data_IF_294409982768
#
_entry.id   IF_294409982768
#
_cell.length_a   1.000
_cell.length_b   1.000
_cell.length_c   1.000
_cell.angle_alpha   90.00
_cell.angle_beta   90.00
_cell.angle_gamma   90.00
#
_symmetry.space_group_name_H-M   'P 1'
#
loop_
_entity.id
_entity.type
_entity.pdbx_description
1 polymer ?
#
# COMPACT_ATOMS: atom_id res chain seq x y z
N UNK A 1 10.01 24.50 10.35
CA UNK A 1 9.35 25.65 11.06
C UNK A 1 9.06 24.97 12.06
N UNK A 2 8.83 25.20 13.57
CA UNK A 2 7.95 24.77 14.64
C UNK A 2 6.58 24.82 14.50
N UNK A 3 5.85 23.91 15.02
CA UNK A 3 4.72 23.73 14.87
C UNK A 3 4.09 24.76 15.98
N UNK A 4 2.31 25.65 15.63
CA UNK A 4 1.85 26.14 16.56
C UNK A 4 1.30 25.69 17.84
N UNK A 5 0.71 25.76 18.85
CA UNK A 5 0.15 25.41 19.74
C UNK A 5 -1.21 24.66 19.02
N UNK A 6 -2.09 25.76 18.41
CA UNK A 6 -3.33 25.27 17.40
C UNK A 6 -3.04 23.93 16.66
N UNK A 7 -1.80 23.46 16.09
CA UNK A 7 -1.69 22.27 15.07
C UNK A 7 -0.58 21.40 16.50
N UNK A 8 -0.34 21.40 17.23
CA UNK A 8 -0.08 20.06 18.06
C UNK A 8 -1.36 19.74 19.10
N UNK A 9 -2.31 20.69 18.81
CA UNK A 9 -3.51 20.10 19.59
C UNK A 9 -4.12 19.22 18.46
N UNK A 10 -4.47 19.83 17.18
CA UNK A 10 -4.86 19.11 15.91
C UNK A 10 -4.25 17.89 15.97
N UNK A 11 -3.03 17.81 16.05
CA UNK A 11 -2.21 16.34 15.72
C UNK A 11 -2.45 15.64 16.93
N UNK A 12 -2.39 16.13 18.32
CA UNK A 12 -3.10 14.72 19.26
C UNK A 12 -4.67 14.53 19.06
N UNK A 13 -5.29 15.13 18.91
CA UNK A 13 -6.73 14.57 18.56
C UNK A 13 -7.00 14.14 17.23
N UNK A 14 -6.36 14.45 16.05
CA UNK A 14 -6.33 13.66 14.72
C UNK A 14 -6.80 12.40 14.78
N UNK A 15 -6.73 11.65 15.85
CA UNK A 15 -7.30 10.39 16.02
C UNK A 15 -8.56 10.16 15.54
N UNK A 16 -9.32 10.83 16.38
CA UNK A 16 -10.96 10.78 16.97
C UNK A 16 -11.68 10.85 15.34
N UNK A 17 -11.28 11.67 14.47
CA UNK A 17 -11.50 11.91 13.40
C UNK A 17 -11.24 10.85 12.13
N UNK A 18 -9.94 9.95 12.57
CA UNK A 18 -9.91 8.79 11.87
C UNK A 18 -10.51 7.90 12.32
N UNK A 19 -11.05 7.40 13.71
CA UNK A 19 -11.60 6.44 13.88
C UNK A 19 -13.20 6.66 13.61
N UNK A 20 -13.73 7.77 13.46
CA UNK A 20 -14.95 8.23 12.91
C UNK A 20 -15.15 7.89 11.57
N UNK A 21 -14.32 7.59 10.73
CA UNK A 21 -14.43 7.17 9.44
C UNK A 21 -14.26 5.67 9.60
N UNK A 22 -13.51 5.06 10.47
CA UNK A 22 -12.60 3.87 10.37
C UNK A 22 -14.32 2.99 10.72
N UNK A 23 -14.90 3.07 11.90
CA UNK A 23 -15.93 2.69 12.86
C UNK A 23 -17.24 2.67 11.75
N UNK A 24 -17.26 3.81 10.56
CA UNK A 24 -18.42 4.10 9.77
C UNK A 24 -17.87 2.88 8.75
N UNK A 25 -16.70 2.81 8.33
CA UNK A 25 -16.49 1.72 7.32
C UNK A 25 -16.94 0.44 8.14
N UNK A 26 -16.41 -0.13 9.00
CA UNK A 26 -16.61 -1.53 9.87
C UNK A 26 -17.95 -2.06 9.52
N UNK A 27 -18.89 -0.21 10.11
CA UNK A 27 -20.27 -0.94 10.50
C UNK A 27 -21.16 -0.72 8.60
N UNK A 28 -20.48 -0.83 7.61
CA UNK A 28 -20.85 -0.44 6.48
C UNK A 28 -22.02 0.46 5.99
N UNK A 29 -21.87 2.19 6.70
CA UNK A 29 -22.67 3.14 6.54
C UNK A 29 -22.95 3.52 5.00
N UNK A 30 -21.89 3.35 4.68
CA UNK A 30 -21.87 3.84 2.68
C UNK A 30 -22.41 3.30 2.29
N UNK A 31 -22.26 1.95 2.00
CA UNK A 31 -22.70 1.08 1.29
C UNK A 31 -24.71 0.68 1.72
N UNK A 32 -24.15 1.30 2.83
CA UNK A 32 -25.76 1.15 3.47
C UNK A 32 -26.82 2.21 2.94
N UNK A 33 -25.84 3.55 3.16
CA UNK A 33 -26.62 4.54 2.70
C UNK A 33 -26.92 4.87 1.16
N UNK A 34 -25.59 4.04 0.09
CA UNK A 34 -25.86 3.92 -0.57
C UNK A 34 -26.45 5.37 -1.86
N UNK A 35 -26.92 5.47 -2.85
CA UNK A 35 -27.59 6.36 -3.59
C UNK A 35 -28.76 7.16 -3.32
N UNK A 36 -29.78 6.40 -2.54
CA UNK A 36 -30.79 6.50 -2.25
C UNK A 36 -31.12 7.76 -0.99
N UNK A 37 -30.13 7.62 -0.52
CA UNK A 37 -30.22 8.44 1.00
C UNK A 37 -30.85 7.54 2.20
N UNK A 38 -30.91 7.63 3.42
CA UNK A 38 -31.37 7.23 4.69
C UNK A 38 -31.68 8.42 5.83
N UNK A 39 -32.77 7.84 6.57
CA UNK A 39 -32.68 8.72 7.69
C UNK A 39 -31.90 7.61 8.69
N UNK A 40 -31.74 8.14 9.76
CA UNK A 40 -30.63 7.41 11.12
C UNK A 40 -31.22 6.56 11.42
N UNK A 41 -32.27 6.12 11.73
CA UNK A 41 -33.36 4.99 12.34
C UNK A 41 -33.32 3.83 11.17
N UNK A 42 -32.69 4.20 9.91
CA UNK A 42 -32.73 3.35 8.92
C UNK A 42 -31.39 2.92 8.68
N UNK A 43 -30.54 3.65 9.13
CA UNK A 43 -29.14 2.83 8.66
C UNK A 43 -29.19 2.25 10.23
N UNK A 44 -29.46 2.88 11.51
CA UNK A 44 -29.04 1.93 12.45
C UNK A 44 -29.82 0.48 12.54
N UNK A 45 -30.66 0.14 11.88
CA UNK A 45 -31.49 -0.75 12.02
C UNK A 45 -30.65 -1.59 10.94
N UNK A 46 -30.19 -1.41 9.90
CA UNK A 46 -29.32 -1.98 8.98
C UNK A 46 -28.11 -2.46 9.18
N UNK A 47 -27.46 -1.52 10.11
CA UNK A 47 -26.21 -2.06 10.69
C UNK A 47 -26.36 -2.83 11.99
N UNK A 48 -27.36 -3.13 12.27
CA UNK A 48 -27.74 -3.41 13.49
C UNK A 48 -26.99 -2.68 14.78
N UNK A 49 -27.24 -1.65 15.06
CA UNK A 49 -26.47 -0.75 15.64
C UNK A 49 -27.14 0.12 16.28
N UNK A 50 -26.63 0.90 17.85
CA UNK A 50 -27.71 1.74 18.76
C UNK A 50 -28.35 2.83 17.66
N UNK A 51 -29.42 3.44 17.78
CA UNK A 51 -30.00 4.48 16.81
C UNK A 51 -29.82 5.92 17.53
N UNK A 52 -29.25 6.11 18.76
CA UNK A 52 -28.67 7.30 19.08
C UNK A 52 -26.68 7.24 18.94
N UNK A 53 -25.79 6.10 19.19
CA UNK A 53 -25.06 6.33 18.57
C UNK A 53 -24.80 6.60 16.96
N UNK A 54 -25.61 5.85 16.23
CA UNK A 54 -25.62 5.90 14.51
C UNK A 54 -25.94 7.47 14.57
N UNK A 55 -27.31 7.86 15.16
CA UNK A 55 -27.25 9.46 14.70
C UNK A 55 -26.06 10.07 14.70
N UNK A 56 -26.03 10.30 15.77
CA UNK A 56 -23.95 11.00 16.42
C UNK A 56 -23.50 10.47 15.35
N UNK A 57 -22.87 9.49 14.87
CA UNK A 57 -21.89 9.25 13.93
C UNK A 57 -21.95 9.76 12.52
N UNK A 58 -23.37 9.91 12.09
CA UNK A 58 -23.27 10.13 10.78
C UNK A 58 -23.86 12.01 11.01
N UNK A 59 -23.80 12.61 12.18
CA UNK A 59 -23.77 13.76 12.10
C UNK A 59 -21.78 14.29 12.46
N UNK A 60 -21.29 13.64 12.93
CA UNK A 60 -19.74 13.72 12.75
C UNK A 60 -19.78 13.29 10.94
N UNK A 61 -20.01 12.67 10.30
CA UNK A 61 -19.48 12.18 9.15
C UNK A 61 -20.03 13.37 8.08
N UNK A 62 -20.99 13.82 8.18
CA UNK A 62 -21.27 15.57 7.51
C UNK A 62 -20.56 16.31 8.01
N UNK A 63 -20.28 16.58 9.41
CA UNK A 63 -19.10 17.77 9.92
C UNK A 63 -17.66 17.56 9.01
N UNK A 64 -17.15 16.12 8.79
CA UNK A 64 -16.41 15.55 8.30
C UNK A 64 -16.55 15.74 6.74
N UNK A 65 -17.25 16.17 6.19
CA UNK A 65 -17.86 16.66 4.24
C UNK A 65 -18.02 15.17 4.17
N UNK A 66 -18.24 13.79 4.71
CA UNK A 66 -18.58 12.71 3.98
C UNK A 66 -19.81 12.32 3.83
N UNK A 67 -20.57 12.52 4.30
CA UNK A 67 -22.29 12.56 4.12
C UNK A 67 -22.85 14.07 4.08
N UNK A 68 -24.11 14.55 3.70
CA UNK A 68 -24.85 15.38 3.86
C UNK A 68 -26.08 15.14 4.41
N UNK A 69 -26.90 16.26 4.86
CA UNK A 69 -28.24 16.14 5.31
C UNK A 69 -29.38 16.74 4.67
N UNK A 70 -30.32 16.64 4.26
CA UNK A 70 -31.29 17.35 3.74
C UNK A 70 -32.58 16.42 4.35
N UNK A 71 -33.53 17.63 4.60
CA UNK A 71 -34.54 17.14 5.33
C UNK A 71 -34.58 15.39 6.34
N UNK A 72 -33.85 15.70 7.17
CA UNK A 72 -33.60 14.41 7.88
C UNK A 72 -33.29 13.23 7.18
N UNK A 73 -32.66 13.12 5.60
CA UNK A 73 -31.98 12.28 5.10
C UNK A 73 -30.33 12.72 4.73
N UNK A 74 -29.52 11.47 5.50
CA UNK A 74 -28.32 11.05 5.03
C UNK A 74 -27.85 10.66 3.78
N UNK A 75 -27.42 11.49 2.94
CA UNK A 75 -26.78 10.87 1.70
C UNK A 75 -25.15 11.22 1.69
N UNK A 76 -24.41 10.36 1.02
CA UNK A 76 -23.37 9.98 0.37
C UNK A 76 -22.76 10.79 -0.70
N UNK A 77 -21.88 11.66 -0.11
CA UNK A 77 -21.02 12.77 -1.07
C UNK A 77 -20.68 12.11 -2.31
N UNK A 78 -20.68 12.63 -3.61
CA UNK A 78 -19.64 12.17 -4.15
C UNK A 78 -18.30 11.40 -4.53
N UNK A 79 -17.57 11.58 -3.52
CA UNK A 79 -16.22 11.34 -2.85
C UNK A 79 -16.98 9.79 -2.35
N UNK A 80 -17.75 9.73 -1.14
CA UNK A 80 -18.16 9.01 -0.56
C UNK A 80 -18.80 7.80 -1.58
N UNK A 81 -19.35 7.83 -2.64
CA UNK A 81 -20.05 6.73 -3.24
C UNK A 81 -19.16 6.56 -4.07
N UNK A 82 -18.17 6.72 -4.06
CA UNK A 82 -17.28 6.42 -5.51
C UNK A 82 -15.57 5.61 -4.41
N UNK A 83 -15.64 5.75 -3.24
CA UNK A 83 -14.15 5.52 -2.33
C UNK A 83 -14.86 4.96 -1.16
N UNK A 84 -16.17 5.17 -0.67
CA UNK A 84 -16.78 4.32 0.30
C UNK A 84 -17.56 3.68 0.64
N UNK A 85 -18.25 3.46 -1.01
CA UNK A 85 -19.64 2.44 -0.71
C UNK A 85 -18.96 1.27 -1.99
N UNK A 86 -18.94 0.02 -0.53
CA UNK A 86 -18.24 -0.90 -1.08
C UNK A 86 -18.38 -1.52 -2.18
N UNK A 87 -19.73 -0.93 -3.20
CA UNK A 87 -20.26 -1.69 -4.26
C UNK A 87 -19.46 -1.14 -5.46
N UNK A 88 -18.68 0.55 -5.27
CA UNK A 88 -17.93 0.73 -6.06
C UNK A 88 -16.22 -0.02 -6.59
N UNK A 89 -16.19 0.36 -7.95
CA UNK A 89 -15.49 -0.79 -8.07
C UNK A 89 -13.50 0.29 -8.00
N UNK A 90 -13.96 1.56 -7.28
CA UNK A 90 -12.87 2.23 -6.83
C UNK A 90 -12.92 2.45 -5.08
N UNK A 91 -13.67 1.66 -4.26
CA UNK A 91 -14.03 1.57 -2.76
C UNK A 91 -12.33 1.16 -2.27
N UNK A 92 -12.16 1.81 -1.52
CA UNK A 92 -11.02 1.73 -0.48
C UNK A 92 -11.68 1.15 0.73
N UNK A 93 -12.48 0.14 0.99
CA UNK A 93 -13.09 -0.73 1.92
C UNK A 93 -12.29 -1.30 2.76
N UNK A 94 -11.42 -1.90 2.51
CA UNK A 94 -10.19 -3.12 2.74
C UNK A 94 -8.98 -1.86 3.48
N UNK A 95 -8.58 -1.07 2.50
CA UNK A 95 -7.50 -0.28 3.02
C UNK A 95 -8.03 0.34 4.45
N UNK A 96 -9.53 0.71 4.45
CA UNK A 96 -9.59 1.61 5.85
C UNK A 96 -10.11 0.47 6.73
N UNK A 97 -10.68 -0.88 6.42
CA UNK A 97 -10.28 -2.23 7.34
C UNK A 97 -8.98 -2.11 7.78
N UNK A 98 -7.81 -2.46 6.86
CA UNK A 98 -6.81 -2.49 7.57
C UNK A 98 -6.06 -1.78 8.89
N UNK A 99 -6.34 -0.29 7.75
CA UNK A 99 -5.93 0.62 9.00
C UNK A 99 -6.61 0.88 10.30
N UNK A 100 -7.96 0.10 10.48
CA UNK A 100 -8.61 0.20 11.76
C UNK A 100 -7.72 -1.38 12.56
N UNK A 101 -7.67 -2.19 11.77
CA UNK A 101 -6.69 -3.27 12.21
C UNK A 101 -5.61 -2.78 12.84
N UNK A 102 -5.07 -2.16 12.24
CA UNK A 102 -3.53 -1.24 12.59
C UNK A 102 -3.74 -0.40 14.04
N UNK A 103 -4.94 0.22 14.23
CA UNK A 103 -5.31 0.83 15.62
C UNK A 103 -4.59 0.05 16.73
N UNK A 104 -4.85 -1.51 17.08
CA UNK A 104 -4.93 -2.00 17.87
C UNK A 104 -3.00 -1.98 17.64
N UNK A 105 -2.40 -2.05 16.93
CA UNK A 105 -1.32 -2.35 17.05
C UNK A 105 -0.24 -1.01 17.43
N UNK A 106 -1.16 0.44 17.20
CA UNK A 106 -0.77 1.66 17.68
C UNK A 106 -0.45 1.65 18.73
N UNK A 107 -1.63 1.22 19.86
CA UNK A 107 -1.32 0.51 21.39
C UNK A 107 -0.18 0.21 21.90
N UNK A 108 0.04 -0.84 21.50
CA UNK A 108 1.35 -1.41 21.62
C UNK A 108 2.59 -0.98 21.45
N UNK A 109 2.86 0.35 20.85
CA UNK A 109 4.14 0.84 20.17
C UNK A 109 5.28 1.44 21.45
N UNK A 110 4.14 2.25 22.61
CA UNK A 110 4.81 2.70 23.82
C UNK A 110 5.76 1.01 24.26
N UNK A 111 5.53 0.01 24.35
CA UNK A 111 6.04 -1.60 24.74
C UNK A 111 7.08 -1.50 23.81
N UNK A 112 7.01 -1.59 22.37
CA UNK A 112 8.02 -1.98 21.40
C UNK A 112 9.06 -1.08 21.94
N UNK A 113 8.56 0.18 22.02
CA UNK A 113 10.03 1.27 22.27
C UNK A 113 10.59 1.24 23.62
N UNK A 114 9.81 0.67 24.06
CA UNK A 114 10.66 0.14 25.74
C UNK A 114 11.70 -0.99 25.55
N UNK A 115 11.04 -1.97 25.15
CA UNK A 115 11.35 -3.19 25.24
C UNK A 115 11.87 -4.20 24.02
N UNK A 116 12.04 -3.54 22.99
CA UNK A 116 12.62 -3.76 21.67
C UNK A 116 11.36 -4.48 20.87
N UNK A 117 11.69 -4.92 19.34
CA UNK A 117 10.38 -5.13 18.31
C UNK A 117 9.87 -6.46 18.86
N UNK A 118 8.56 -6.39 19.02
CA UNK A 118 7.66 -7.44 19.38
C UNK A 118 7.96 -8.60 18.29
N UNK A 119 8.31 -10.23 18.99
CA UNK A 119 8.32 -10.83 18.03
C UNK A 119 7.50 -11.46 16.82
N UNK A 120 7.37 -11.59 15.57
CA UNK A 120 6.53 -11.99 15.08
C UNK A 120 5.20 -13.22 15.07
N UNK A 121 5.20 -13.83 16.04
CA UNK A 121 4.45 -14.23 16.63
C UNK A 121 3.45 -14.03 16.64
N UNK A 122 2.53 -12.58 16.71
CA UNK A 122 2.04 -11.83 16.97
C UNK A 122 0.80 -11.51 15.55
N UNK A 123 1.65 -12.13 14.57
CA UNK A 123 0.56 -12.01 13.23
C UNK A 123 -0.10 -13.75 13.06
N UNK A 124 -1.31 -13.86 13.49
CA UNK A 124 -1.80 -15.22 13.19
C UNK A 124 -2.51 -15.09 11.97
N UNK A 125 -2.13 -14.64 10.78
CA UNK A 125 -2.52 -14.48 9.61
C UNK A 125 -3.35 -15.56 9.25
N UNK A 126 -4.61 -15.37 9.60
CA UNK A 126 -5.83 -16.16 8.99
C UNK A 126 -5.64 -16.17 7.30
N UNK A 127 -6.10 -16.97 6.46
CA UNK A 127 -6.30 -16.76 4.98
C UNK A 127 -7.02 -16.16 4.98
N UNK A 128 -8.04 -15.74 5.50
CA UNK A 128 -9.08 -14.52 5.78
C UNK A 128 -8.41 -12.91 5.59
N UNK A 129 -7.65 -12.65 6.52
CA UNK A 129 -6.55 -11.75 6.71
C UNK A 129 -6.07 -11.16 5.75
N UNK A 130 -4.65 -12.54 5.22
CA UNK A 130 -4.20 -12.25 4.02
C UNK A 130 -4.65 -12.20 2.43
N UNK A 131 -5.97 -12.29 2.24
CA UNK A 131 -7.12 -11.91 1.10
C UNK A 131 -7.60 -10.62 1.45
N UNK A 132 -7.36 -10.20 2.37
CA UNK A 132 -7.85 -8.87 2.54
C UNK A 132 -6.90 -7.93 3.01
N UNK A 133 -5.93 -8.10 3.31
CA UNK A 133 -4.39 -7.64 3.41
C UNK A 133 -4.38 -7.01 2.16
N UNK A 134 -4.10 -8.17 1.09
CA UNK A 134 -3.79 -8.21 -0.51
C UNK A 134 -4.86 -7.63 -1.40
N UNK A 135 -6.00 -7.41 -0.46
CA UNK A 135 -7.10 -6.66 -1.59
C UNK A 135 -6.90 -4.96 -0.88
N UNK A 136 -6.45 -4.71 0.38
CA UNK A 136 -6.26 -3.42 0.76
C UNK A 136 -4.79 -2.74 0.47
N UNK A 137 -3.80 -3.48 -0.40
CA UNK A 137 -2.54 -3.12 -1.21
C UNK A 137 -2.75 -3.30 -2.28
N UNK A 138 -4.15 -3.66 -3.09
CA UNK A 138 -4.50 -3.22 -4.19
C UNK A 138 -5.56 -1.91 -4.27
N UNK A 139 -6.00 -1.66 -3.31
CA UNK A 139 -6.70 -0.41 -3.30
C UNK A 139 -5.71 0.74 -2.88
N UNK A 140 -5.03 0.59 -1.80
CA UNK A 140 -3.72 1.52 -2.17
C UNK A 140 -2.69 2.00 -3.27
N UNK A 141 -2.37 0.68 -4.13
CA UNK A 141 -2.06 0.75 -5.32
C UNK A 141 -2.62 1.27 -6.01
N UNK A 142 -4.01 1.09 -6.25
CA UNK A 142 -5.16 1.88 -7.46
C UNK A 142 -4.82 3.06 -8.02
N UNK A 143 -4.64 3.73 -7.06
CA UNK A 143 -4.43 5.41 -7.89
C UNK A 143 -3.07 5.74 -8.35
N UNK A 144 -2.16 5.02 -7.84
CA UNK A 144 -0.68 4.82 -8.05
C UNK A 144 -0.16 4.11 -9.20
N UNK A 145 -0.66 2.93 -9.60
CA UNK A 145 0.05 2.25 -10.03
C UNK A 145 0.65 2.37 -11.29
N UNK A 146 -0.48 2.85 -12.16
CA UNK A 146 -0.77 3.85 -13.79
C UNK A 146 -0.02 5.06 -13.62
N UNK A 147 0.18 5.75 -12.88
CA UNK A 147 0.97 6.67 -12.79
C UNK A 147 2.41 6.41 -12.61
N UNK A 148 2.66 5.72 -11.30
CA UNK A 148 4.22 5.13 -11.23
C UNK A 148 4.27 4.58 -12.51
N UNK A 149 4.06 3.50 -12.92
CA UNK A 149 4.65 2.87 -14.41
C UNK A 149 4.60 3.72 -15.30
N UNK A 150 3.91 4.85 -15.74
CA UNK A 150 3.81 6.04 -16.61
C UNK A 150 5.34 6.57 -16.34
N UNK A 151 6.19 6.83 -15.65
CA UNK A 151 7.03 7.13 -15.44
C UNK A 151 8.43 6.33 -15.59
N UNK A 152 8.48 4.85 -15.92
CA UNK A 152 9.07 3.95 -16.03
C UNK A 152 9.25 4.22 -17.54
N UNK A 153 11.08 3.52 -17.33
CA UNK A 153 12.08 4.01 -18.74
C UNK A 153 12.67 2.23 -19.14
N UNK A 154 11.69 1.54 -19.44
CA UNK A 154 12.35 0.30 -19.52
C UNK A 154 12.84 0.16 -20.87
N UNK A 155 14.10 -0.71 -20.59
CA UNK A 155 14.81 -0.85 -21.87
C UNK A 155 13.75 -0.98 -23.47
N UNK A 156 14.21 -0.33 -24.82
CA UNK A 156 13.48 -0.25 -26.06
C UNK A 156 12.74 -1.63 -26.21
N UNK A 157 13.53 -2.63 -25.73
CA UNK A 157 13.06 -3.91 -26.37
C UNK A 157 12.65 -5.07 -25.05
N UNK A 158 12.49 -4.21 -24.36
CA UNK A 158 12.06 -4.91 -22.92
C UNK A 158 10.32 -6.01 -23.47
N UNK A 159 11.05 -7.35 -22.80
CA UNK A 159 9.96 -8.15 -23.03
C UNK A 159 9.28 -8.96 -21.64
N UNK A 160 10.29 -9.19 -20.56
CA UNK A 160 10.21 -10.04 -19.73
C UNK A 160 10.36 -9.11 -18.19
N UNK A 161 9.78 -8.86 -17.41
CA UNK A 161 9.34 -8.50 -16.65
C UNK A 161 9.03 -9.35 -15.21
N UNK A 162 9.93 -9.40 -14.09
CA UNK A 162 9.31 -9.85 -13.01
C UNK A 162 9.03 -8.40 -11.82
N UNK A 163 7.60 -9.14 -11.18
CA UNK A 163 7.36 -7.74 -9.87
C UNK A 163 7.49 -8.36 -8.81
N UNK A 164 8.65 -8.59 -8.16
CA UNK A 164 8.73 -9.19 -6.57
C UNK A 164 8.93 -8.17 -5.54
N UNK A 165 7.74 -9.40 -4.37
CA UNK A 165 6.82 -9.04 -4.00
C UNK A 165 5.63 -8.50 -4.18
N UNK A 166 5.36 -8.62 -5.45
CA UNK A 166 3.72 -8.03 -6.28
C UNK A 166 2.57 -7.77 -5.58
N UNK A 167 2.63 -8.75 -4.31
CA UNK A 167 0.96 -8.95 -3.75
C UNK A 167 0.00 -8.98 -4.64
N UNK A 168 -0.67 -8.16 -4.47
CA UNK A 168 -2.28 -8.39 -5.57
C UNK A 168 -1.85 -8.15 -7.39
N UNK A 169 -0.60 -7.81 -7.36
CA UNK A 169 -0.11 -7.22 -8.89
C UNK A 169 -0.52 -6.65 -9.95
N UNK A 170 -0.76 -5.05 -8.78
CA UNK A 170 -1.87 -4.16 -9.51
C UNK A 170 -0.51 -3.39 -10.47
N UNK A 171 0.70 -3.22 -10.16
CA UNK A 171 2.02 -2.58 -10.74
C UNK A 171 1.96 -3.61 -12.04
N UNK A 172 2.43 -4.78 -11.88
CA UNK A 172 2.45 -5.63 -12.96
C UNK A 172 1.21 -5.77 -14.39
N UNK A 173 -0.01 -5.89 -13.33
CA UNK A 173 -1.04 -5.27 -14.67
C UNK A 173 -0.93 -3.92 -14.89
N UNK A 174 -0.66 -3.00 -14.31
CA UNK A 174 -0.46 -1.47 -15.15
C UNK A 174 0.83 -1.68 -16.08
N UNK A 175 1.74 -2.15 -15.44
CA UNK A 175 3.14 -2.31 -16.63
C UNK A 175 2.34 -3.11 -18.56
N UNK A 176 1.91 -3.99 -17.69
CA UNK A 176 0.88 -5.25 -19.31
C UNK A 176 0.62 -4.58 -20.09
N UNK A 177 -0.71 -3.38 -19.27
CA UNK A 177 -1.22 -2.87 -19.90
C UNK A 177 -0.42 -1.62 -20.44
N UNK A 178 0.55 -0.63 -20.02
CA UNK A 178 0.91 0.24 -21.16
C UNK A 178 2.29 -0.36 -21.83
N UNK A 179 2.58 -1.63 -21.53
CA UNK A 179 4.03 -2.07 -22.53
C UNK A 179 3.00 -3.60 -23.12
N UNK A 180 2.04 -3.12 -24.34
CA UNK A 180 1.97 -4.59 -24.66
C UNK A 180 2.86 -5.74 -24.83
N UNK A 181 4.06 -5.76 -25.34
CA UNK A 181 4.69 -6.65 -26.02
C UNK A 181 5.45 -7.10 -24.44
N UNK A 182 4.87 -6.82 -23.56
CA UNK A 182 5.76 -7.04 -22.03
C UNK A 182 5.09 -8.68 -21.69
N UNK A 183 5.70 -9.65 -20.99
CA UNK A 183 5.37 -10.87 -20.24
C UNK A 183 5.77 -10.40 -19.04
N UNK A 184 4.89 -11.23 -17.79
CA UNK A 184 5.47 -10.27 -16.36
C UNK A 184 5.16 -12.02 -15.68
N UNK A 185 6.17 -11.27 -14.19
CA UNK A 185 5.87 -12.67 -12.97
C UNK A 185 5.81 -12.30 -11.97
N UNK A 186 4.32 -12.19 -11.43
CA UNK A 186 4.34 -11.57 -10.03
C UNK A 186 4.52 -12.98 -9.39
N UNK A 187 6.14 -12.49 -8.16
CA UNK A 187 5.97 -13.55 -7.43
C UNK A 187 6.00 -12.95 -5.95
N UNK A 188 5.42 -13.55 -5.21
CA UNK A 188 4.61 -13.04 -3.61
C UNK A 188 4.48 -14.55 -3.08
N UNK A 189 4.33 -14.34 -1.59
CA UNK A 189 3.98 -15.81 -0.71
C UNK A 189 2.51 -15.89 -0.69
N UNK A 190 2.01 -14.33 -1.22
CA UNK A 190 0.11 -15.05 -1.22
C UNK A 190 0.26 -14.20 -3.03
N UNK A 191 -0.27 -15.37 -4.01
CA UNK A 191 -0.79 -14.94 -4.83
C UNK A 191 -2.38 -15.20 -5.83
N UNK A 192 -3.34 -15.56 -4.56
CA UNK A 192 -4.57 -15.55 -4.73
C UNK A 192 -5.12 -14.34 -5.51
N UNK A 193 -5.45 -13.25 -4.99
CA UNK A 193 -5.67 -11.79 -5.48
C UNK A 193 -4.96 -11.59 -6.66
N UNK A 194 -3.62 -11.31 -6.86
CA UNK A 194 -2.73 -11.54 -7.90
C UNK A 194 -3.83 -12.03 -9.48
N UNK A 195 -3.39 -13.51 -9.45
CA UNK A 195 -4.89 -14.85 -10.16
C UNK A 195 -6.02 -13.80 -10.67
N UNK A 196 -6.68 -13.63 -9.45
CA UNK A 196 -8.04 -13.18 -9.32
C UNK A 196 -8.41 -11.49 -10.70
N UNK A 197 -7.02 -10.74 -10.03
CA UNK A 197 -7.31 -9.27 -10.93
C UNK A 197 -6.66 -9.48 -12.60
N UNK A 198 -5.53 -10.80 -12.19
CA UNK A 198 -4.81 -10.86 -13.76
C UNK A 198 -6.20 -11.33 -14.64
N UNK A 199 -6.50 -12.08 -14.11
CA UNK A 199 -7.93 -12.78 -14.84
C UNK A 199 -8.78 -11.70 -15.37
N UNK A 200 -9.54 -11.25 -14.43
CA UNK A 200 -10.31 -9.98 -14.19
C UNK A 200 -9.52 -8.94 -15.29
N UNK A 201 -8.65 -8.41 -15.74
CA UNK A 201 -8.06 -7.87 -16.31
C UNK A 201 -7.98 -8.43 -17.89
N UNK A 202 -8.00 -9.65 -17.90
CA UNK A 202 -7.89 -10.21 -19.51
C UNK A 202 -6.11 -10.70 -19.11
N UNK A 203 -5.61 -10.74 -18.98
CA UNK A 203 -3.46 -10.81 -18.73
C UNK A 203 -3.09 -11.95 -18.68
N UNK A 204 -4.12 -12.91 -18.72
CA UNK A 204 -3.39 -14.84 -18.29
C UNK A 204 -2.70 -15.33 -19.11
N UNK A 205 -2.62 -14.48 -19.94
CA UNK A 205 -1.70 -14.68 -21.53
C UNK A 205 -0.02 -14.07 -21.29
N UNK A 206 -0.27 -13.05 -20.41
CA UNK A 206 1.08 -12.30 -20.26
C UNK A 206 1.85 -12.34 -18.90
N UNK A 207 0.90 -12.42 -17.86
CA UNK A 207 1.49 -12.07 -16.71
C UNK A 207 0.89 -13.70 -15.76
N UNK A 208 2.36 -14.28 -15.31
CA UNK A 208 2.03 -15.27 -14.05
C UNK A 208 1.81 -14.64 -12.85
N UNK A 209 1.50 -15.71 -11.91
CA UNK A 209 0.84 -15.38 -10.39
C UNK A 209 1.88 -16.22 -10.09
N UNK A 210 3.05 -15.97 -9.27
CA UNK A 210 3.37 -17.75 -8.61
C UNK A 210 3.99 -17.48 -7.33
N UNK A 211 3.61 -18.01 -6.62
CA UNK A 211 3.68 -18.02 -5.10
C UNK A 211 5.15 -18.76 -4.46
N UNK A 212 5.51 -17.81 -3.84
CA UNK A 212 6.84 -18.22 -3.69
C UNK A 212 7.08 -17.18 -2.27
N UNK A 213 8.59 -17.33 -1.48
CA UNK A 213 9.47 -16.76 -1.16
C UNK A 213 10.27 -15.96 -1.64
N UNK A 214 10.67 -14.34 -1.38
CA UNK A 214 11.23 -13.49 -2.00
C UNK A 214 13.24 -14.06 -2.15
N UNK A 215 13.18 -14.50 -1.09
CA UNK A 215 14.62 -15.28 -0.71
C UNK A 215 15.39 -16.65 -0.97
N UNK A 216 13.94 -17.38 -1.09
CA UNK A 216 14.37 -18.75 -1.45
C UNK A 216 13.30 -19.54 -2.90
N UNK A 217 12.63 -18.72 -3.44
CA UNK A 217 12.41 -19.15 -4.53
C UNK A 217 12.92 -19.02 -5.60
N UNK A 218 13.12 -20.17 -6.66
CA UNK A 218 14.11 -19.74 -8.12
C UNK A 218 13.01 -18.49 -8.66
N UNK A 219 14.15 -17.25 -8.77
CA UNK A 219 13.57 -16.25 -9.41
C UNK A 219 13.26 -16.19 -11.11
N UNK A 220 14.33 -17.10 -11.71
CA UNK A 220 14.71 -17.32 -13.14
C UNK A 220 15.35 -16.21 -13.06
N UNK A 221 15.47 -16.13 -14.50
CA UNK A 221 17.09 -15.01 -15.54
C UNK A 221 16.37 -14.69 -16.53
N UNK A 222 17.22 -13.39 -16.91
CA UNK A 222 17.22 -13.04 -18.12
C UNK A 222 15.63 -12.10 -18.16
N UNK A 223 15.52 -11.61 -17.37
CA UNK A 223 14.78 -10.48 -17.04
C UNK A 223 15.28 -8.82 -17.44
N UNK A 224 14.39 -7.78 -18.39
CA UNK A 224 14.63 -7.02 -18.92
C UNK A 224 14.12 -5.67 -18.04
N UNK A 225 13.60 -5.95 -16.70
CA UNK A 225 13.28 -5.20 -15.90
C UNK A 225 12.76 -6.13 -14.80
N UNK A 226 13.38 -5.12 -13.31
CA UNK A 226 12.41 -6.12 -12.27
C UNK A 226 11.97 -5.00 -10.97
N UNK A 227 10.62 -4.98 -10.74
CA UNK A 227 9.96 -4.27 -9.83
C UNK A 227 10.11 -4.65 -8.57
N UNK A 228 10.67 -3.80 -7.77
CA UNK A 228 10.28 -4.19 -5.88
C UNK A 228 9.55 -2.66 -5.54
N UNK A 229 8.70 -3.02 -5.25
CA UNK A 229 7.21 -2.14 -4.88
C UNK A 229 6.72 -2.22 -3.15
N UNK A 230 7.23 -1.48 -2.32
CA UNK A 230 6.46 -1.20 -1.19
C UNK A 230 7.18 -2.68 -0.57
N UNK A 231 8.87 -3.20 -0.69
CA UNK A 231 9.15 -4.51 -0.35
C UNK A 231 10.37 -4.48 0.62
N UNK A 232 10.90 -3.10 0.73
CA UNK A 232 12.30 -3.12 1.01
C UNK A 232 12.41 -2.37 2.17
N UNK A 233 11.09 -1.90 2.56
CA UNK A 233 10.84 -1.42 4.40
C UNK A 233 10.84 -2.56 5.01
N UNK A 234 10.47 -3.94 4.66
CA UNK A 234 9.94 -4.93 5.20
C UNK A 234 11.56 -5.98 5.92
N UNK A 235 12.30 -5.11 5.50
CA UNK A 235 13.71 -6.17 5.50
C UNK A 235 14.65 -5.17 6.38
N UNK A 236 16.05 -5.60 6.79
CA UNK A 236 17.26 -5.04 7.65
C UNK A 236 17.69 -5.06 6.31
N UNK A 237 19.33 -3.98 6.57
CA UNK A 237 20.13 -3.94 5.07
C UNK A 237 20.45 -4.75 4.94
N UNK A 238 21.29 -5.73 5.86
CA UNK A 238 21.76 -7.34 5.35
C UNK A 238 20.45 -8.17 4.40
N UNK A 239 19.81 -8.03 4.64
CA UNK A 239 18.42 -9.06 3.96
C UNK A 239 17.97 -8.46 2.28
N UNK A 240 18.11 -6.83 3.12
CA UNK A 240 17.65 -5.73 1.21
C UNK A 240 19.14 -6.45 0.48
N UNK A 241 20.34 -5.85 1.15
CA UNK A 241 21.38 -6.51 0.19
C UNK A 241 21.04 -7.79 -0.55
N UNK A 242 20.85 -9.23 0.13
CA UNK A 242 20.75 -10.28 -0.50
C UNK A 242 19.55 -10.37 -1.53
N UNK A 243 18.07 -9.95 -0.99
CA UNK A 243 17.31 -9.93 -1.95
C UNK A 243 17.73 -9.16 -3.01
N UNK A 244 18.43 -7.31 -3.23
CA UNK A 244 19.04 -6.87 -4.09
C UNK A 244 20.05 -7.55 -4.73
N UNK A 245 20.41 -8.76 -4.40
CA UNK A 245 21.88 -9.20 -5.19
C UNK A 245 21.24 -10.44 -6.14
N UNK A 246 19.89 -10.84 -5.56
CA UNK A 246 19.36 -11.93 -6.13
C UNK A 246 18.39 -11.05 -7.49
N UNK A 247 17.86 -10.06 -7.05
CA UNK A 247 17.30 -9.02 -8.14
C UNK A 247 18.21 -8.91 -9.31
N UNK A 248 19.70 -8.39 -9.16
CA UNK A 248 20.87 -8.54 -9.84
C UNK A 248 20.95 -9.52 -10.71
N UNK A 249 21.08 -10.73 -10.25
CA UNK A 249 21.27 -11.97 -10.42
C UNK A 249 20.06 -12.17 -11.93
N UNK A 250 19.11 -11.98 -11.00
CA UNK A 250 17.98 -12.51 -12.12
C UNK A 250 18.16 -11.63 -13.34
N UNK A 251 18.54 -10.30 -13.78
CA UNK A 251 18.47 -9.42 -14.80
C UNK A 251 19.67 -10.03 -15.73
N UNK A 252 19.13 -9.26 -17.11
CA UNK A 252 20.00 -9.52 -17.85
C UNK A 252 20.90 -8.29 -18.16
N UNK A 253 21.96 -7.78 -18.91
CA UNK A 253 22.94 -7.18 -19.05
C UNK A 253 21.99 -6.16 -19.00
N UNK A 254 22.45 -4.66 -18.85
CA UNK A 254 21.96 -3.35 -18.94
C UNK A 254 20.26 -3.76 -18.71
N UNK A 255 19.84 -4.72 -18.21
CA UNK A 255 18.45 -4.49 -17.23
C UNK A 255 18.57 -3.67 -15.95
N UNK A 256 17.42 -3.65 -15.48
CA UNK A 256 16.73 -2.20 -15.07
C UNK A 256 16.21 -3.16 -13.65
N UNK A 257 16.06 -2.11 -12.59
CA UNK A 257 15.47 -2.45 -11.17
C UNK A 257 15.01 -0.99 -10.99
N UNK A 258 13.68 -1.42 -10.72
CA UNK A 258 12.72 0.10 -10.03
C UNK A 258 11.97 -0.58 -9.10
N UNK A 259 12.56 0.60 -8.25
CA UNK A 259 12.56 0.20 -6.38
C UNK A 259 11.09 1.33 -6.17
N UNK A 260 9.97 1.15 -5.99
CA UNK A 260 8.96 2.50 -5.37
C UNK A 260 8.49 2.10 -4.03
N UNK A 261 8.98 3.09 -3.41
CA UNK A 261 9.17 3.62 -1.70
C UNK A 261 8.34 4.77 -0.97
N UNK A 262 8.26 4.30 0.18
CA UNK A 262 8.74 5.41 1.36
C UNK A 262 10.30 5.97 1.55
N UNK A 263 11.07 6.59 0.24
CA UNK A 263 11.97 7.18 0.60
C UNK A 263 12.17 8.35 1.70
N UNK A 264 13.17 8.32 2.32
CA UNK A 264 14.00 9.47 3.17
C UNK A 264 14.67 10.29 2.47
N UNK A 265 14.82 11.09 3.02
CA UNK A 265 15.78 12.31 2.76
C UNK A 265 16.99 11.78 3.18
N UNK A 266 17.90 12.46 3.19
CA UNK A 266 19.67 12.59 4.48
C UNK A 266 19.30 12.80 5.71
N UNK A 267 18.44 13.76 5.91
CA UNK A 267 18.38 13.63 7.19
C UNK A 267 17.46 12.59 7.77
N UNK A 268 17.17 11.89 6.99
CA UNK A 268 16.00 10.60 7.44
C UNK A 268 14.68 11.20 8.56
N UNK A 269 14.24 12.34 8.41
CA UNK A 269 12.80 12.88 9.21
C UNK A 269 11.99 13.54 7.93
N UNK A 270 12.30 13.45 6.37
CA UNK A 270 11.80 13.94 5.66
C UNK A 270 11.52 12.70 4.65
N UNK A 271 9.90 12.91 3.44
CA UNK A 271 9.12 13.21 3.84
C UNK A 271 8.35 12.70 5.76
N UNK A 272 7.90 13.67 6.44
CA UNK A 272 7.04 13.63 7.24
C UNK A 272 6.42 11.72 7.10
N UNK A 273 5.50 11.34 6.77
CA UNK A 273 4.95 10.17 6.12
C UNK A 273 5.69 9.27 6.26
N UNK A 274 6.82 9.08 5.29
CA UNK A 274 7.58 8.07 5.65
C UNK A 274 8.01 8.08 6.81
N UNK A 275 8.58 9.27 7.62
CA UNK A 275 9.51 9.01 8.77
C UNK A 275 8.40 8.27 10.06
N UNK A 276 7.42 8.57 9.62
CA UNK A 276 6.36 8.08 10.56
C UNK A 276 5.61 7.09 10.57
N UNK A 277 6.13 6.16 9.02
CA UNK A 277 5.86 4.83 8.35
C UNK A 277 6.89 3.94 9.06
N UNK A 278 8.06 4.99 8.96
CA UNK A 278 9.46 3.72 10.08
C UNK A 278 8.93 3.46 11.26
N UNK A 279 8.62 4.82 12.24
CA UNK A 279 7.87 3.90 13.45
C UNK A 279 6.77 3.01 12.98
N UNK A 280 5.81 2.92 12.22
CA UNK A 280 4.76 1.52 12.12
C UNK A 280 5.82 0.20 12.14
N UNK A 281 6.73 0.89 10.91
CA UNK A 281 7.72 -0.57 10.15
C UNK A 281 8.15 -1.02 11.57
N UNK A 282 8.63 -0.33 12.49
CA UNK A 282 9.03 -1.01 13.83
C UNK A 282 8.23 -1.67 14.35
N UNK A 283 6.63 -1.92 14.67
CA UNK A 283 5.99 -2.26 15.51
C UNK A 283 5.86 -3.54 14.32
N UNK A 284 5.68 -3.53 12.79
CA UNK A 284 4.99 -4.57 11.87
C UNK A 284 6.50 -5.29 11.57
N UNK A 285 7.37 -5.31 11.94
CA UNK A 285 8.30 -5.95 10.78
C UNK A 285 9.55 -6.20 11.87
N UNK A 286 10.12 -7.72 12.25
CA UNK A 286 11.08 -7.89 12.46
C UNK A 286 12.21 -6.95 12.62
N UNK A 287 12.39 -6.36 11.49
CA UNK A 287 13.79 -6.09 10.96
C UNK A 287 13.78 -4.42 10.19
N UNK A 288 12.57 -4.31 9.49
CA UNK A 288 12.49 -3.01 8.73
C UNK A 288 12.14 -1.73 9.11
N UNK A 289 12.53 -1.34 7.99
CA UNK A 289 12.19 0.64 8.38
C UNK A 289 12.31 1.21 7.18
N UNK A 290 11.58 2.25 6.87
CA UNK A 290 11.95 3.19 5.76
C UNK A 290 13.66 3.59 5.61
N UNK A 291 13.87 3.80 4.49
CA UNK A 291 15.11 3.93 4.07
C UNK A 291 15.66 4.74 3.24
N UNK A 292 16.75 5.65 3.22
CA UNK A 292 17.06 7.09 2.41
C UNK A 292 17.07 6.48 1.16
N UNK A 293 17.44 7.70 0.47
CA UNK A 293 17.39 7.22 -1.04
C UNK A 293 18.96 7.31 -1.45
N UNK A 294 20.02 7.91 -0.92
CA UNK A 294 21.14 7.16 -0.84
C UNK A 294 22.04 6.32 -0.42
N UNK A 295 21.12 5.78 0.85
CA UNK A 295 21.46 4.35 1.66
C UNK A 295 21.46 2.86 0.50
N UNK A 296 19.87 3.25 -0.13
CA UNK A 296 19.48 2.53 -1.10
C UNK A 296 20.36 2.28 -2.43
N UNK A 297 20.71 3.37 -2.88
CA UNK A 297 21.49 3.34 -3.73
C UNK A 297 22.87 3.42 -3.91
N UNK A 298 23.61 3.34 -2.59
CA UNK A 298 24.83 2.49 -1.81
C UNK A 298 24.70 1.26 -1.95
N UNK A 299 23.56 0.49 -1.90
CA UNK A 299 23.63 -0.80 -1.88
C UNK A 299 23.52 -1.70 -3.29
N UNK A 300 22.48 -0.42 -4.25
CA UNK A 300 22.80 -0.79 -5.41
C UNK A 300 24.47 -0.53 -6.63
N UNK A 301 24.65 0.36 -5.81
CA UNK A 301 26.05 0.43 -6.74
C UNK A 301 27.36 -0.31 -5.97
N UNK A 302 27.30 -0.64 -4.91
CA UNK A 302 27.99 -2.25 -3.99
C UNK A 302 27.88 -3.36 -5.10
N UNK A 303 26.49 -3.31 -5.64
CA UNK A 303 26.06 -4.56 -6.37
C UNK A 303 26.29 -4.33 -7.96
N UNK A 304 27.13 -3.46 -8.32
CA UNK A 304 26.87 -3.18 -9.85
C UNK A 304 26.40 -2.71 -10.93
N UNK A 305 25.22 -2.02 -10.08
CA UNK A 305 24.36 -0.74 -10.44
C UNK A 305 24.57 0.50 -11.11
N UNK A 306 24.48 1.03 -11.76
CA UNK A 306 24.49 2.29 -12.20
C UNK A 306 23.42 2.86 -12.93
N UNK A 307 23.47 4.10 -13.14
CA UNK A 307 22.53 5.11 -14.35
C UNK A 307 21.61 5.10 -13.35
N UNK A 308 21.51 5.86 -11.86
CA UNK A 308 20.59 6.05 -11.15
C UNK A 308 19.27 7.08 -11.35
N UNK A 309 18.33 7.04 -11.07
CA UNK A 309 17.39 8.07 -11.47
C UNK A 309 16.30 8.04 -10.35
N UNK A 310 16.62 9.21 -9.99
CA UNK A 310 15.13 9.15 -8.77
C UNK A 310 14.18 9.73 -9.11
N UNK A 311 12.67 9.97 -9.17
CA UNK A 311 11.27 10.51 -9.71
C UNK A 311 10.86 10.77 -8.44
N UNK A 312 10.02 11.62 -7.88
CA UNK A 312 8.87 11.56 -7.06
C UNK A 312 7.29 10.96 -7.85
N UNK A 313 6.94 9.60 -6.90
CA UNK A 313 5.39 9.28 -7.33
C UNK A 313 4.43 10.42 -7.07
N UNK A 314 4.68 10.27 -5.73
CA UNK A 314 3.69 11.64 -4.98
C UNK A 314 4.80 12.15 -4.00
N UNK A 315 4.07 13.03 -3.02
CA UNK A 315 4.73 14.02 -2.22
C UNK A 315 5.91 12.52 -0.94
N UNK A 316 5.07 11.71 -1.26
CA UNK A 316 5.32 10.63 0.28
C UNK A 316 6.10 9.58 -0.51
N UNK A 317 5.73 8.73 -1.56
CA UNK A 317 6.21 7.86 -2.46
C UNK A 317 7.46 7.87 -3.29
N UNK A 318 8.46 7.82 -3.71
CA UNK A 318 9.31 7.94 -4.85
C UNK A 318 9.60 6.63 -5.25
N UNK A 319 10.19 7.04 -6.86
CA UNK A 319 10.86 5.71 -7.24
C UNK A 319 12.61 5.90 -7.76
N UNK A 320 12.87 4.91 -7.31
CA UNK A 320 14.92 4.62 -7.88
C UNK A 320 14.97 3.65 -8.91
N UNK A 321 15.22 4.24 -9.73
CA UNK A 321 15.46 3.39 -11.03
C UNK A 321 17.00 3.46 -11.41
N UNK A 322 17.56 1.95 -11.68
CA UNK A 322 18.71 1.44 -11.38
C UNK A 322 19.30 0.67 -12.86
N UNK A 323 20.56 0.57 -13.55
CA UNK A 323 20.49 -0.52 -14.46
C UNK A 323 21.75 -1.03 -14.07
N UNK A 324 21.78 -2.37 -14.43
CA UNK A 324 23.06 -3.88 -14.17
C UNK A 324 23.60 -3.69 -15.24
N UNK A 325 25.01 -2.82 -15.02
CA UNK A 325 26.28 -2.55 -15.32
C UNK A 325 27.34 -4.12 -15.86
#
# INVERSE_FOLDING_TARGET
MAITYAELMWLANAFSESQTLLVANDLDVFTVIGSAGRTAGEVARRCRADPEGVFLLLNALVGLGLLTLRKGRYSNTPLSLRHLDRRSPEAISNLLWLLGHHWKDWTDIPHALRHGRPGWDHITETPEFRRRFSLAMHERSFMLAEPTVATFRLPPKARRVLDLGGGPGSYAIALAKRYPRVQGVVLDQTVTVARQLIRKHRLQHRLLARQGSLFTADLGSGYDAVLVSNVIHDFNEKENRTLLKRVRDALCLGGKVFIVEFFLDDSLTKPVKASVFSVMMYQFTASGRCYGWRETEGWLKDLGFGRFTRRAVTPDIGMLEATKL
#
